data_IF_500449422032
#
_entry.id   IF_500449422032
#
_cell.length_a   1.000
_cell.length_b   1.000
_cell.length_c   1.000
_cell.angle_alpha   90.00
_cell.angle_beta   90.00
_cell.angle_gamma   90.00
#
_symmetry.space_group_name_H-M   'P 1'
#
loop_
_entity.id
_entity.type
_entity.pdbx_description
1 polymer ?
#
# COMPACT_ATOMS: atom_id res chain seq x y z
N UNK A 1 6.20 13.30 -17.87
CA UNK A 1 7.13 12.65 -17.18
C UNK A 1 7.57 12.92 -15.29
N UNK A 2 6.96 13.92 -14.97
CA UNK A 2 7.42 14.24 -13.63
C UNK A 2 5.90 13.85 -12.66
N UNK A 3 4.98 13.90 -13.64
CA UNK A 3 3.27 13.85 -12.57
C UNK A 3 3.06 12.12 -12.67
N UNK A 4 3.71 11.32 -13.74
CA UNK A 4 3.87 10.15 -13.32
C UNK A 4 3.85 9.61 -11.97
N UNK A 5 5.23 10.21 -11.89
CA UNK A 5 6.16 10.01 -10.79
C UNK A 5 5.43 10.10 -9.04
N UNK A 6 5.31 11.43 -9.22
CA UNK A 6 4.32 11.62 -8.12
C UNK A 6 3.44 10.85 -8.33
N UNK A 7 2.35 10.77 -9.07
CA UNK A 7 1.21 10.01 -8.95
C UNK A 7 1.53 8.91 -8.31
N UNK A 8 2.57 7.72 -8.57
CA UNK A 8 2.83 6.44 -8.03
C UNK A 8 3.34 6.34 -6.49
N UNK A 9 3.94 7.56 -6.25
CA UNK A 9 4.19 7.77 -4.55
C UNK A 9 3.19 8.15 -4.10
N UNK A 10 1.73 8.82 -4.59
CA UNK A 10 0.58 9.29 -3.92
C UNK A 10 -0.08 8.18 -4.07
N UNK A 11 -0.33 7.46 -5.15
CA UNK A 11 -0.73 6.44 -4.86
C UNK A 11 -0.38 5.32 -3.77
N UNK A 12 0.64 4.73 -3.78
CA UNK A 12 1.49 4.34 -2.58
C UNK A 12 0.85 4.85 -1.36
N UNK A 13 0.92 6.06 -1.07
CA UNK A 13 0.63 6.79 0.62
C UNK A 13 -0.70 6.56 0.45
N UNK A 14 -1.66 6.96 -0.79
CA UNK A 14 -3.31 6.21 -0.66
C UNK A 14 -3.60 4.99 -0.10
N UNK A 15 -3.01 4.11 -0.69
CA UNK A 15 -3.25 2.83 -0.29
C UNK A 15 -3.01 2.12 0.96
N UNK A 16 -1.60 2.71 1.61
CA UNK A 16 -1.43 2.95 3.02
C UNK A 16 -2.40 3.47 3.46
N UNK A 17 -2.89 4.36 3.42
CA UNK A 17 -3.51 5.23 4.42
C UNK A 17 -5.85 4.38 4.17
N UNK A 18 -5.68 3.98 2.86
CA UNK A 18 -6.61 3.01 2.78
C UNK A 18 -6.48 1.77 3.55
N UNK A 19 -5.67 0.90 3.68
CA UNK A 19 -5.58 -0.36 4.86
C UNK A 19 -5.34 0.40 5.91
N UNK A 20 -5.25 1.12 6.47
CA UNK A 20 -4.86 1.92 7.79
C UNK A 20 -6.63 2.22 8.21
N UNK A 21 -6.76 3.25 7.56
CA UNK A 21 -8.41 3.71 7.75
C UNK A 21 -9.52 2.53 7.71
N UNK A 22 -9.49 1.27 6.87
CA UNK A 22 -10.18 0.09 6.91
C UNK A 22 -9.77 -0.92 7.90
N UNK A 23 -8.35 -0.74 8.53
CA UNK A 23 -8.15 -1.44 10.18
C UNK A 23 -8.99 -1.00 11.39
N UNK A 24 -9.08 0.44 11.21
CA UNK A 24 -9.48 1.14 12.21
C UNK A 24 -10.95 0.89 11.81
N UNK A 25 -11.95 1.07 10.83
CA UNK A 25 -12.81 0.81 10.69
C UNK A 25 -13.45 -0.52 11.51
N UNK A 26 -12.41 -1.71 10.28
CA UNK A 26 -12.70 -2.96 11.41
C UNK A 26 -12.53 -3.06 12.94
N UNK A 27 -11.33 -2.56 13.34
CA UNK A 27 -11.54 -2.36 14.94
C UNK A 27 -12.43 -1.46 15.59
N UNK A 28 -12.74 -0.77 15.11
CA UNK A 28 -14.61 0.00 15.89
C UNK A 28 -15.80 -0.59 15.66
N UNK A 29 -15.63 -1.77 14.42
CA UNK A 29 -17.26 -2.72 14.18
C UNK A 29 -16.81 -3.55 15.45
N UNK A 30 -15.58 -4.51 15.43
CA UNK A 30 -15.84 -5.52 16.13
C UNK A 30 -15.13 -5.51 17.56
N UNK A 31 -14.62 -4.12 17.96
CA UNK A 31 -13.84 -4.77 19.17
C UNK A 31 -12.60 -5.01 19.67
N UNK A 32 -12.01 -6.00 18.45
CA UNK A 32 -11.14 -6.88 19.34
C UNK A 32 -10.00 -6.49 17.48
N UNK A 33 -9.13 -5.68 18.40
CA UNK A 33 -7.52 -5.39 17.85
C UNK A 33 -7.24 -6.38 16.64
N UNK A 34 -6.27 -7.58 17.66
CA UNK A 34 -6.45 -9.06 17.41
C UNK A 34 -6.69 -9.41 16.04
N UNK A 35 -8.23 -9.44 15.83
CA UNK A 35 -9.31 -10.17 15.05
C UNK A 35 -8.78 -9.50 14.11
N UNK A 36 -8.54 -8.28 14.06
CA UNK A 36 -8.28 -6.94 12.77
C UNK A 36 -7.41 -7.42 12.35
N UNK A 37 -6.19 -7.35 12.86
CA UNK A 37 -4.48 -7.91 12.73
C UNK A 37 -4.65 -8.77 11.53
N UNK A 38 -5.01 -9.85 12.77
CA UNK A 38 -4.98 -11.63 12.26
C UNK A 38 -5.85 -11.75 10.96
N UNK A 39 -6.86 -11.15 10.19
CA UNK A 39 -7.74 -11.06 9.37
C UNK A 39 -7.03 -11.76 7.99
N UNK A 40 -7.40 -12.33 7.25
CA UNK A 40 -7.32 -13.13 6.12
C UNK A 40 -7.16 -11.87 5.04
N UNK A 41 -7.98 -10.66 5.30
CA UNK A 41 -8.30 -9.24 4.73
C UNK A 41 -7.12 -9.05 4.87
N UNK A 42 -6.37 -8.71 6.04
CA UNK A 42 -5.46 -7.67 6.11
C UNK A 42 -3.92 -8.35 5.36
N UNK A 43 -3.86 -9.77 5.25
CA UNK A 43 -3.05 -10.35 4.67
C UNK A 43 -2.65 -10.47 3.26
N UNK A 44 -4.01 -10.18 2.50
CA UNK A 44 -4.27 -9.99 1.34
C UNK A 44 -3.53 -8.14 0.88
N UNK A 45 -4.46 -7.77 1.34
CA UNK A 45 -3.53 -6.13 1.42
C UNK A 45 -2.05 -6.06 1.63
N UNK A 46 -1.39 -6.57 2.81
CA UNK A 46 -0.10 -6.82 2.47
C UNK A 46 0.40 -7.25 1.74
N UNK A 47 0.03 -8.44 0.74
CA UNK A 47 0.61 -8.55 -0.08
C UNK A 47 0.50 -7.99 -1.21
N UNK A 48 -0.44 -7.23 -1.61
CA UNK A 48 -0.34 -6.39 -2.33
C UNK A 48 -0.01 -5.28 -2.50
N UNK A 49 0.10 -4.68 -1.07
CA UNK A 49 1.59 -3.61 -1.20
C UNK A 49 2.23 -4.08 -1.47
N UNK A 50 3.31 -5.25 -1.09
CA UNK A 50 4.69 -5.69 -1.16
C UNK A 50 4.84 -5.97 -2.56
N UNK A 51 3.47 -6.57 -3.40
CA UNK A 51 3.97 -6.76 -4.93
C UNK A 51 3.89 -5.73 -5.56
N UNK A 52 2.93 -4.71 -5.18
CA UNK A 52 3.12 -3.30 -5.69
C UNK A 52 4.30 -2.77 -6.01
N UNK A 53 5.04 -2.95 -4.32
CA UNK A 53 6.19 -1.92 -4.13
C UNK A 53 7.07 -2.80 -4.73
N UNK A 54 7.10 -3.73 -5.10
CA UNK A 54 8.24 -4.77 -6.19
C UNK A 54 8.23 -4.22 -7.20
N UNK A 55 6.88 -4.26 -7.80
CA UNK A 55 6.91 -4.17 -9.04
C UNK A 55 7.60 -2.06 -9.65
N UNK A 56 6.76 -1.80 -8.87
CA UNK A 56 7.84 0.04 -8.28
C UNK A 56 8.80 -0.12 -8.59
N UNK A 57 9.90 -0.85 -7.66
CA UNK A 57 11.14 -1.16 -7.81
C UNK A 57 11.67 -1.60 -9.22
N UNK A 58 11.13 -2.93 -9.41
CA UNK A 58 11.65 -3.31 -10.76
C UNK A 58 11.22 -2.18 -11.93
N UNK A 59 10.63 -1.42 -11.96
CA UNK A 59 10.01 -0.32 -12.62
C UNK A 59 11.33 0.76 -12.77
N UNK A 60 11.57 0.13 -11.90
CA UNK A 60 12.77 1.86 -11.33
C UNK A 60 13.88 1.36 -11.96
N UNK A 61 14.31 -0.24 -11.61
CA UNK A 61 15.60 -0.63 -12.11
C UNK A 61 15.66 -0.67 -13.73
N UNK A 62 14.54 -0.49 -14.08
CA UNK A 62 14.14 -0.53 -15.61
C UNK A 62 14.46 0.34 -16.65
N UNK A 63 14.81 1.66 -15.47
CA UNK A 63 15.20 3.45 -16.08
C UNK A 63 13.65 3.99 -16.44
N UNK A 64 12.36 2.91 -15.97
CA UNK A 64 11.13 3.20 -16.68
C UNK A 64 10.24 4.58 -16.02
N UNK A 65 11.12 4.76 -14.81
CA UNK A 65 10.87 5.49 -13.68
C UNK A 65 12.02 6.09 -12.80
N UNK A 66 12.16 7.21 -13.06
CA UNK A 66 13.76 7.70 -12.29
C UNK A 66 13.03 7.97 -10.78
N UNK A 67 13.76 7.38 -9.65
CA UNK A 67 13.22 7.92 -8.03
C UNK A 67 13.67 9.31 -8.26
N UNK A 68 13.21 9.80 -7.45
CA UNK A 68 12.74 11.19 -6.85
C UNK A 68 14.75 11.16 -6.52
N UNK A 69 15.47 12.14 -6.72
CA UNK A 69 17.07 12.04 -7.45
C UNK A 69 17.17 13.85 -6.57
#
# INVERSE_FOLDING_TARGET
>A
MNIEKVMNGYVLIALVIIIVLGRLLSYALTGNLWDSINSFSFYCHILCLVVYICVLISLKKQGKIDGLR
#
